data_IF_255487782266
#
_entry.id   IF_255487782266
#
_cell.length_a   1.000
_cell.length_b   1.000
_cell.length_c   1.000
_cell.angle_alpha   90.00
_cell.angle_beta   90.00
_cell.angle_gamma   90.00
#
_symmetry.space_group_name_H-M   'P 1'
#
loop_
_entity.id
_entity.type
_entity.pdbx_description
1 polymer ?
#
# COMPACT_ATOMS: atom_id res chain seq x y z
N UNK A 1 1.68 33.54 4.27
CA UNK A 1 2.35 32.40 3.27
C UNK A 1 1.16 31.57 3.44
N UNK A 2 0.47 30.92 2.11
CA UNK A 2 -0.85 30.31 1.89
C UNK A 2 -0.26 28.70 2.02
N UNK A 3 0.00 28.14 2.56
CA UNK A 3 0.54 26.35 2.67
C UNK A 3 -0.59 25.72 1.86
N UNK A 4 -0.11 25.38 0.87
CA UNK A 4 -0.59 24.46 -0.36
C UNK A 4 -0.56 23.12 0.62
N UNK A 5 -1.55 22.71 1.23
CA UNK A 5 -1.33 20.92 1.12
C UNK A 5 -1.55 20.35 0.00
N UNK A 6 -0.57 19.58 -0.41
CA UNK A 6 -0.49 18.95 -1.60
C UNK A 6 -0.91 17.78 -1.13
N UNK A 7 -2.25 17.68 -1.21
CA UNK A 7 -3.25 16.23 -0.62
C UNK A 7 -3.21 14.80 -1.53
N UNK A 8 -1.99 13.72 -1.35
CA UNK A 8 -1.65 12.96 -1.81
C UNK A 8 -3.18 12.40 -2.79
N UNK A 9 -2.58 11.82 -3.84
CA UNK A 9 -3.94 11.18 -4.78
C UNK A 9 -3.95 9.33 -4.04
N UNK A 10 -3.43 9.05 -2.99
CA UNK A 10 -3.46 7.48 -2.87
C UNK A 10 -4.71 7.44 -1.79
N UNK A 11 -5.64 6.46 -2.24
CA UNK A 11 -6.84 6.30 -1.60
C UNK A 11 -7.11 4.63 -1.03
N UNK A 12 -6.24 4.18 -0.50
CA UNK A 12 -6.30 2.75 -0.20
C UNK A 12 -7.41 2.26 -0.01
N UNK A 13 -9.07 2.68 -0.18
CA UNK A 13 -10.18 2.31 -0.06
C UNK A 13 -10.93 2.54 -1.37
N UNK A 14 -10.13 3.17 -2.47
CA UNK A 14 -11.17 3.20 -3.65
C UNK A 14 -9.75 2.47 -4.86
N UNK A 15 -8.82 1.79 -4.32
CA UNK A 15 -7.82 1.29 -5.38
C UNK A 15 -8.62 -0.18 -5.68
N UNK A 16 -8.14 0.02 -6.82
CA UNK A 16 -8.61 -1.18 -7.76
C UNK A 16 -7.34 -2.09 -7.74
N UNK A 17 -7.35 -3.52 -7.42
CA UNK A 17 -6.05 -4.22 -7.10
C UNK A 17 -5.44 -4.73 -8.70
N UNK A 18 -5.80 -4.21 -9.89
CA UNK A 18 -4.62 -4.59 -10.87
C UNK A 18 -3.50 -4.00 -11.17
N UNK A 19 -2.81 -3.17 -10.66
CA UNK A 19 -1.75 -3.13 -10.81
C UNK A 19 -0.72 -3.34 -9.56
N UNK A 20 -1.54 -4.51 -8.59
CA UNK A 20 -0.84 -4.84 -7.87
C UNK A 20 -0.47 -6.29 -7.99
N UNK A 21 -1.08 -7.16 -9.07
CA UNK A 21 -0.76 -8.28 -9.40
C UNK A 21 0.85 -8.63 -9.92
N UNK A 22 1.40 -7.59 -9.82
CA UNK A 22 2.60 -7.78 -10.63
C UNK A 22 3.62 -8.36 -9.07
N UNK A 23 2.68 -8.29 -7.96
CA UNK A 23 3.68 -8.71 -6.48
C UNK A 23 3.21 -10.10 -6.58
N UNK A 24 2.15 -11.13 -7.21
CA UNK A 24 1.90 -12.37 -6.87
C UNK A 24 2.81 -13.10 -6.93
N UNK A 25 3.95 -13.19 -8.34
CA UNK A 25 4.68 -13.77 -8.29
C UNK A 25 5.95 -13.89 -7.23
N UNK A 26 6.26 -12.52 -6.16
CA UNK A 26 6.81 -11.99 -5.68
C UNK A 26 6.69 -12.89 -3.92
N UNK A 27 5.21 -12.92 -3.70
CA UNK A 27 5.25 -13.71 -2.23
C UNK A 27 4.16 -14.80 -2.40
N UNK A 28 4.39 -15.60 -3.59
CA UNK A 28 4.13 -16.93 -4.13
C UNK A 28 4.76 -17.40 -3.07
N UNK A 29 3.81 -18.70 -1.57
CA UNK A 29 4.25 -19.63 -0.95
C UNK A 29 4.72 -18.77 0.19
N UNK A 30 4.51 -17.36 0.36
CA UNK A 30 5.18 -17.09 1.50
C UNK A 30 4.47 -17.36 2.56
N UNK A 31 5.13 -17.13 3.41
CA UNK A 31 3.65 -17.39 4.84
C UNK A 31 3.49 -16.11 5.98
N UNK A 32 5.05 -15.17 5.62
CA UNK A 32 4.92 -13.73 6.05
C UNK A 32 5.78 -13.19 5.23
N UNK A 33 4.81 -11.62 4.67
CA UNK A 33 5.51 -10.28 4.14
C UNK A 33 5.34 -9.05 5.07
N UNK A 34 6.85 -8.69 5.09
CA UNK A 34 7.28 -7.50 5.69
C UNK A 34 6.72 -6.57 4.82
N UNK A 35 5.87 -5.56 5.79
CA UNK A 35 5.85 -4.35 4.69
C UNK A 35 6.23 -2.75 5.65
N UNK A 36 7.06 -2.37 4.66
CA UNK A 36 8.06 -1.40 5.90
C UNK A 36 7.35 -0.01 4.72
N UNK A 37 8.66 0.96 5.51
CA UNK A 37 8.22 2.75 4.86
C UNK A 37 9.86 3.27 4.62
N UNK A 38 9.99 3.69 3.71
CA UNK A 38 11.25 4.86 4.16
C UNK A 38 11.29 5.88 4.83
N UNK A 39 10.22 6.16 5.20
CA UNK A 39 10.41 7.22 6.50
C UNK A 39 9.88 7.27 7.60
N UNK A 40 9.23 7.99 8.79
CA UNK A 40 8.28 7.62 9.49
C UNK A 40 7.70 9.31 9.40
N UNK A 41 6.44 8.90 9.60
CA UNK A 41 5.34 10.75 9.29
C UNK A 41 5.38 11.11 8.45
N UNK A 42 5.63 10.57 6.69
CA UNK A 42 5.41 10.92 6.28
C UNK A 42 3.38 10.29 5.38
N UNK A 43 2.40 10.93 4.91
CA UNK A 43 0.97 10.41 5.39
C UNK A 43 1.28 9.07 3.87
N UNK A 44 2.42 10.02 2.46
CA UNK A 44 2.21 8.52 1.75
C UNK A 44 2.35 7.33 1.65
N UNK A 45 3.79 7.43 2.70
CA UNK A 45 4.27 5.69 2.91
C UNK A 45 3.32 5.13 3.80
N UNK A 46 2.30 6.27 4.53
CA UNK A 46 1.35 5.53 5.70
C UNK A 46 -0.32 5.00 4.71
N UNK A 47 -0.14 5.67 3.99
CA UNK A 47 -1.14 5.17 2.69
C UNK A 47 -0.62 4.10 1.80
N UNK A 48 0.28 4.34 1.36
CA UNK A 48 0.73 3.21 0.17
C UNK A 48 0.92 2.04 0.91
N UNK A 49 1.19 1.81 2.83
CA UNK A 49 1.39 0.57 3.18
C UNK A 49 -0.13 -0.09 3.56
N UNK A 50 -0.85 1.15 3.76
CA UNK A 50 -2.22 0.33 3.76
C UNK A 50 -3.29 -0.43 2.69
N UNK A 51 -2.91 0.38 1.42
CA UNK A 51 -3.26 -0.05 0.16
C UNK A 51 -2.67 -1.68 0.07
N UNK A 52 -1.31 -1.71 0.33
CA UNK A 52 -0.67 -3.04 0.20
C UNK A 52 -1.42 -4.35 1.39
N UNK A 53 -1.21 -4.12 2.46
CA UNK A 53 -1.72 -4.72 3.07
C UNK A 53 -3.27 -4.67 3.01
N UNK A 54 -4.09 -4.01 2.63
CA UNK A 54 -5.43 -4.39 1.87
C UNK A 54 -5.22 -5.52 1.27
N UNK A 55 -4.42 -5.17 0.12
CA UNK A 55 -4.74 -6.11 -1.04
C UNK A 55 -4.03 -7.87 -0.36
N UNK A 56 -2.80 -7.69 0.10
CA UNK A 56 -2.42 -9.17 0.54
C UNK A 56 -3.64 -9.36 1.36
N UNK A 57 -4.55 -8.64 2.55
CA UNK A 57 -5.63 -9.85 2.91
C UNK A 57 -6.69 -9.92 1.81
N UNK A 58 -7.06 -8.95 1.16
CA UNK A 58 -8.37 -9.20 0.33
C UNK A 58 -8.26 -10.08 -0.56
N UNK A 59 -6.71 -10.38 -1.31
CA UNK A 59 -6.37 -11.03 -2.49
C UNK A 59 -5.53 -12.82 -2.16
N UNK A 60 -5.02 -12.55 -1.10
CA UNK A 60 -3.91 -13.61 -0.74
C UNK A 60 -4.39 -14.13 0.54
N UNK A 61 -5.03 -13.87 1.13
CA UNK A 61 -5.88 -14.63 2.62
C UNK A 61 -4.56 -14.39 3.74
N UNK A 62 -3.73 -13.05 3.35
CA UNK A 62 -2.99 -12.92 4.66
C UNK A 62 -3.18 -12.45 5.81
#
# INVERSE_FOLDING_TARGET
>A
MTWRTTRTLLQPQKLEFNEFEILNPVVEGARIVGIGEGAHFVAEFSLARASLIRYFVERHDF
#
